data_IF_975807664550
#
_entry.id   IF_975807664550
#
_cell.length_a   1.000
_cell.length_b   1.000
_cell.length_c   1.000
_cell.angle_alpha   90.00
_cell.angle_beta   90.00
_cell.angle_gamma   90.00
#
_symmetry.space_group_name_H-M   'P 1'
#
loop_
_entity.id
_entity.type
_entity.pdbx_description
1 polymer ?
#
# COMPACT_ATOMS: atom_id res chain seq x y z
N UNK A 1 8.00 -41.04 -9.90
CA UNK A 1 7.50 -39.60 -10.88
C UNK A 1 7.18 -40.21 -12.31
N UNK A 2 5.99 -39.88 -12.70
CA UNK A 2 5.55 -39.80 -13.94
C UNK A 2 6.12 -39.36 -15.12
N UNK A 3 6.34 -39.64 -15.88
CA UNK A 3 6.93 -38.84 -17.59
C UNK A 3 5.77 -37.76 -17.93
N UNK A 4 6.22 -36.87 -18.21
CA UNK A 4 5.20 -35.80 -18.45
C UNK A 4 4.09 -36.54 -19.89
N UNK A 5 4.57 -36.83 -20.80
CA UNK A 5 4.17 -37.52 -21.56
C UNK A 5 3.01 -38.66 -21.75
N UNK A 6 2.93 -39.50 -20.06
CA UNK A 6 2.05 -40.16 -19.58
C UNK A 6 1.21 -39.53 -18.84
N UNK A 7 1.31 -38.27 -18.65
CA UNK A 7 0.00 -37.72 -17.94
C UNK A 7 -0.57 -37.19 -19.28
N UNK A 8 -0.25 -37.00 -20.25
CA UNK A 8 -1.11 -36.22 -21.41
C UNK A 8 -1.86 -37.65 -22.08
N UNK A 9 -1.20 -38.79 -22.17
CA UNK A 9 -1.60 -40.17 -23.10
C UNK A 9 -2.79 -40.62 -21.37
N UNK A 10 -3.03 -40.36 -20.23
CA UNK A 10 -3.13 -41.00 -19.27
C UNK A 10 -5.29 -40.62 -19.47
N UNK A 11 -5.71 -42.04 -19.75
CA UNK A 11 -7.24 -41.71 -20.10
C UNK A 11 -8.26 -41.31 -18.84
N UNK A 12 -7.61 -41.16 -17.90
CA UNK A 12 -8.20 -41.22 -16.13
C UNK A 12 -9.56 -39.76 -16.40
N UNK A 13 -10.89 -39.85 -16.15
CA UNK A 13 -11.28 -38.74 -16.12
C UNK A 13 -11.47 -37.53 -15.54
N UNK A 14 -10.81 -37.72 -14.49
CA UNK A 14 -10.29 -36.52 -13.87
C UNK A 14 -9.11 -35.83 -14.30
N UNK A 15 -8.58 -36.04 -15.06
CA UNK A 15 -6.79 -35.61 -15.79
C UNK A 15 -7.33 -35.23 -17.05
N UNK A 16 -8.27 -35.89 -17.81
CA UNK A 16 -8.80 -34.74 -19.32
C UNK A 16 -8.93 -33.47 -18.95
N UNK A 17 -10.09 -33.40 -18.07
CA UNK A 17 -10.49 -32.12 -17.50
C UNK A 17 -9.14 -31.00 -17.35
N UNK A 18 -8.10 -31.76 -16.53
CA UNK A 18 -7.20 -30.91 -16.22
C UNK A 18 -6.25 -30.26 -17.53
N UNK A 19 -6.16 -30.90 -18.57
CA UNK A 19 -5.08 -30.91 -19.85
C UNK A 19 -5.47 -29.13 -20.49
N UNK A 20 -6.67 -29.19 -20.77
CA UNK A 20 -6.45 -27.69 -21.26
C UNK A 20 -6.49 -26.76 -20.48
N UNK A 21 -6.20 -26.86 -19.13
CA UNK A 21 -6.02 -25.61 -18.15
C UNK A 21 -4.59 -25.86 -18.29
N UNK A 22 -3.66 -26.89 -18.33
CA UNK A 22 -2.16 -27.30 -17.89
C UNK A 22 -1.78 -26.76 -19.37
N UNK A 23 -2.57 -27.20 -20.30
CA UNK A 23 -1.97 -26.69 -21.81
C UNK A 23 -2.51 -25.20 -22.34
N UNK A 24 -3.20 -24.29 -21.57
CA UNK A 24 -3.31 -23.05 -21.81
C UNK A 24 -2.02 -22.16 -21.25
N UNK A 25 -2.13 -22.74 -19.57
CA UNK A 25 -0.85 -22.00 -18.59
C UNK A 25 0.49 -22.16 -19.52
N UNK A 26 0.68 -23.40 -19.46
CA UNK A 26 2.17 -23.26 -20.20
C UNK A 26 2.17 -22.89 -21.54
N UNK A 27 1.48 -23.18 -22.35
CA UNK A 27 1.47 -22.56 -23.64
C UNK A 27 1.41 -20.96 -23.89
N UNK A 28 0.71 -20.19 -22.93
CA UNK A 28 0.38 -18.72 -23.20
C UNK A 28 1.77 -18.79 -22.08
N UNK A 29 2.59 -19.25 -21.03
CA UNK A 29 3.80 -18.68 -20.50
C UNK A 29 5.10 -18.90 -21.18
N UNK A 30 4.82 -19.50 -22.57
CA UNK A 30 6.02 -19.87 -23.48
C UNK A 30 5.87 -19.09 -24.93
N UNK A 31 4.37 -18.97 -24.85
CA UNK A 31 4.54 -17.62 -26.04
C UNK A 31 5.01 -16.16 -25.62
N UNK A 32 4.52 -16.36 -23.85
CA UNK A 32 4.78 -14.58 -23.50
C UNK A 32 6.40 -14.43 -23.35
N UNK A 33 7.20 -15.78 -23.06
CA UNK A 33 8.58 -14.98 -23.05
C UNK A 33 9.47 -15.55 -24.19
N UNK A 34 9.01 -16.33 -25.16
CA UNK A 34 9.41 -16.75 -26.23
C UNK A 34 9.91 -15.74 -27.35
N UNK A 35 11.41 -15.25 -27.62
CA UNK A 35 12.08 -13.94 -28.44
C UNK A 35 11.25 -13.95 -29.67
N UNK A 36 11.07 -15.20 -30.35
CA UNK A 36 10.04 -15.46 -31.32
C UNK A 36 8.88 -15.42 -31.97
N UNK A 37 8.03 -15.29 -30.62
CA UNK A 37 6.65 -15.24 -30.77
C UNK A 37 5.89 -13.51 -30.78
N UNK A 38 5.42 -13.20 -31.16
CA UNK A 38 4.52 -12.20 -31.72
C UNK A 38 3.22 -12.32 -31.14
N UNK A 39 2.14 -11.13 -31.23
CA UNK A 39 1.06 -11.00 -31.54
C UNK A 39 -0.10 -12.04 -31.82
N UNK A 40 0.72 -11.86 -33.70
CA UNK A 40 -0.77 -12.82 -34.02
C UNK A 40 -0.61 -14.35 -33.32
N UNK A 41 0.47 -14.82 -33.36
CA UNK A 41 0.63 -16.05 -32.46
C UNK A 41 0.55 -16.42 -31.83
N UNK A 42 0.59 -15.22 -30.18
CA UNK A 42 -0.51 -15.46 -28.85
C UNK A 42 -1.97 -15.24 -29.11
N UNK A 43 -2.65 -14.46 -29.98
CA UNK A 43 -3.87 -14.24 -30.15
C UNK A 43 -4.57 -15.50 -30.98
N UNK A 44 -4.01 -16.62 -31.93
CA UNK A 44 -4.33 -17.63 -32.70
C UNK A 44 -4.34 -18.89 -31.28
N UNK A 45 -2.82 -18.78 -30.80
CA UNK A 45 -2.90 -19.75 -29.38
C UNK A 45 -4.11 -19.45 -28.62
N UNK A 46 -4.63 -18.43 -27.68
CA UNK A 46 -5.29 -18.03 -27.23
C UNK A 46 -6.75 -18.61 -27.76
N UNK A 47 -7.26 -17.84 -28.92
CA UNK A 47 -8.60 -18.19 -29.23
C UNK A 47 -8.64 -19.59 -29.84
N UNK A 48 -7.62 -20.22 -29.69
CA UNK A 48 -7.49 -21.96 -29.84
C UNK A 48 -8.29 -22.24 -28.43
N UNK A 49 -7.46 -22.14 -27.38
CA UNK A 49 -7.51 -22.26 -26.38
C UNK A 49 -8.82 -22.30 -25.36
N UNK A 50 -9.28 -20.79 -25.79
CA UNK A 50 -10.86 -20.33 -25.68
C UNK A 50 -12.08 -21.56 -26.28
N UNK A 51 -11.72 -22.19 -26.85
CA UNK A 51 -12.32 -23.15 -28.05
C UNK A 51 -12.67 -24.68 -27.03
N UNK A 52 -11.48 -24.98 -27.01
CA UNK A 52 -10.64 -26.06 -26.62
C UNK A 52 -11.65 -26.22 -24.94
N UNK A 53 -10.98 -25.34 -24.28
CA UNK A 53 -11.20 -25.00 -22.52
C UNK A 53 -12.40 -24.56 -22.57
N UNK A 54 -13.78 -24.39 -23.15
CA UNK A 54 -15.11 -23.80 -22.58
C UNK A 54 -14.92 -23.13 -21.45
N UNK A 55 -14.85 -24.65 -20.45
CA UNK A 55 -15.11 -23.94 -18.75
C UNK A 55 -13.99 -22.71 -18.23
N UNK A 56 -12.87 -22.50 -19.23
CA UNK A 56 -11.97 -21.22 -19.11
C UNK A 56 -11.94 -20.36 -19.68
N UNK A 57 -12.94 -20.45 -20.64
CA UNK A 57 -13.19 -19.35 -21.30
C UNK A 57 -12.95 -17.74 -20.75
N UNK A 58 -13.30 -17.30 -19.73
CA UNK A 58 -13.77 -15.86 -19.39
C UNK A 58 -11.71 -15.74 -18.68
N UNK A 59 -11.54 -17.21 -18.25
CA UNK A 59 -10.17 -16.82 -17.45
C UNK A 59 -9.37 -16.69 -18.44
N UNK A 60 -8.96 -17.48 -19.88
CA UNK A 60 -8.36 -16.97 -20.81
C UNK A 60 -8.55 -15.82 -21.61
N UNK A 61 -9.78 -15.53 -21.71
CA UNK A 61 -9.88 -14.30 -21.90
C UNK A 61 -9.79 -12.70 -21.61
N UNK A 62 -9.30 -13.04 -19.73
CA UNK A 62 -8.95 -12.09 -19.11
C UNK A 62 -7.56 -12.19 -19.31
N UNK A 63 -6.74 -13.00 -19.46
CA UNK A 63 -5.38 -13.09 -19.37
C UNK A 63 -4.87 -12.66 -20.93
N UNK A 64 -5.73 -13.10 -22.15
CA UNK A 64 -5.52 -12.31 -23.55
C UNK A 64 -5.66 -11.23 -23.33
N UNK A 65 -6.52 -10.75 -22.42
CA UNK A 65 -6.58 -9.16 -22.85
C UNK A 65 -5.36 -8.14 -22.09
N UNK A 66 -4.92 -8.58 -21.23
CA UNK A 66 -4.05 -8.43 -19.71
C UNK A 66 -2.88 -8.93 -20.87
N UNK A 67 -2.38 -9.71 -21.50
CA UNK A 67 -1.60 -9.85 -23.04
C UNK A 67 -1.29 -8.24 -24.04
N UNK A 68 -2.83 -8.70 -24.63
CA UNK A 68 -2.64 -7.16 -24.98
C UNK A 68 -3.02 -5.95 -25.09
N UNK A 69 -2.94 -5.87 -23.79
CA UNK A 69 -2.18 -4.25 -22.85
C UNK A 69 -1.21 -4.18 -22.66
N UNK A 70 -0.45 -5.04 -22.39
CA UNK A 70 1.57 -4.95 -22.31
C UNK A 70 1.90 -4.91 -23.49
N UNK A 71 1.32 -4.98 -24.76
CA UNK A 71 1.58 -4.54 -25.98
C UNK A 71 0.90 -3.26 -26.93
N UNK A 72 0.42 -2.79 -25.83
CA UNK A 72 0.00 -1.51 -25.91
C UNK A 72 -1.98 -1.73 -26.91
N UNK A 73 -2.19 -2.78 -26.93
CA UNK A 73 -3.21 -3.11 -28.27
C UNK A 73 -4.90 -2.59 -27.44
N UNK A 74 -5.53 -1.67 -27.12
CA UNK A 74 -5.84 -1.30 -25.89
C UNK A 74 -7.29 -1.86 -26.55
N UNK A 75 -7.57 -1.20 -27.96
CA UNK A 75 -8.81 -1.29 -28.11
C UNK A 75 -8.90 -2.95 -28.80
N UNK A 76 -8.32 -4.06 -29.11
CA UNK A 76 -8.48 -5.48 -29.21
C UNK A 76 -8.40 -5.91 -27.51
N UNK A 77 -7.58 -5.63 -26.43
CA UNK A 77 -7.92 -5.71 -24.88
C UNK A 77 -9.51 -5.57 -24.56
N UNK A 78 -10.44 -4.81 -25.37
CA UNK A 78 -11.65 -3.80 -24.82
C UNK A 78 -12.61 -5.16 -25.85
N UNK A 79 -12.51 -5.25 -27.02
CA UNK A 79 -13.35 -5.72 -27.88
C UNK A 79 -12.86 -7.22 -27.75
N UNK A 80 -11.81 -8.02 -26.81
CA UNK A 80 -11.83 -9.07 -26.33
C UNK A 80 -12.80 -9.27 -25.22
N UNK A 81 -12.80 -8.27 -24.32
CA UNK A 81 -13.25 -8.63 -23.18
C UNK A 81 -14.55 -8.30 -23.33
N UNK A 82 -15.21 -7.15 -23.91
CA UNK A 82 -17.04 -7.19 -24.53
C UNK A 82 -16.95 -8.65 -25.30
N UNK A 83 -16.62 -9.61 -25.86
CA UNK A 83 -17.22 -10.73 -26.28
C UNK A 83 -16.98 -11.57 -25.52
N UNK A 84 -16.15 -11.67 -23.82
CA UNK A 84 -16.04 -12.87 -22.97
C UNK A 84 -17.43 -12.07 -22.05
N UNK A 85 -18.27 -10.81 -21.75
CA UNK A 85 -18.67 -10.33 -21.11
C UNK A 85 -20.17 -10.78 -21.08
N UNK A 86 -20.54 -11.52 -22.86
CA UNK A 86 -21.51 -11.63 -23.27
C UNK A 86 -21.54 -13.26 -22.98
N UNK A 87 -20.68 -13.70 -23.33
CA UNK A 87 -20.24 -15.16 -22.99
C UNK A 87 -21.02 -15.71 -22.23
N UNK A 88 -21.75 -17.07 -22.49
CA UNK A 88 -22.52 -18.05 -22.12
C UNK A 88 -22.96 -18.87 -22.31
N UNK A 89 -22.10 -20.17 -20.93
CA UNK A 89 -22.29 -21.50 -21.33
C UNK A 89 -22.55 -22.54 -19.38
N UNK A 90 -23.22 -22.98 -19.42
CA UNK A 90 -24.34 -23.92 -19.05
C UNK A 90 -24.72 -22.82 -17.51
N UNK A 91 -25.46 -23.76 -16.67
CA UNK A 91 -26.11 -22.91 -15.75
C UNK A 91 -25.04 -21.84 -14.94
N UNK A 92 -25.61 -20.75 -14.86
CA UNK A 92 -24.74 -20.04 -13.62
C UNK A 92 -24.46 -20.08 -12.75
N UNK A 93 -22.52 -20.47 -12.36
CA UNK A 93 -22.63 -20.46 -11.29
C UNK A 93 -21.60 -19.44 -10.13
N UNK A 94 -21.85 -19.20 -9.26
CA UNK A 94 -20.97 -17.94 -8.78
C UNK A 94 -19.90 -17.68 -8.80
N UNK A 95 -19.16 -18.96 -9.14
CA UNK A 95 -17.90 -18.67 -9.76
C UNK A 95 -17.56 -17.83 -10.86
N UNK A 96 -18.67 -18.38 -11.85
CA UNK A 96 -18.82 -17.46 -13.41
C UNK A 96 -19.31 -16.13 -13.29
N UNK A 97 -19.66 -15.54 -12.17
CA UNK A 97 -20.25 -14.38 -12.35
C UNK A 97 -19.25 -14.08 -11.13
N UNK A 98 -18.52 -14.20 -10.52
CA UNK A 98 -17.40 -13.56 -9.84
C UNK A 98 -15.97 -13.41 -11.09
N UNK A 99 -16.18 -14.52 -12.55
CA UNK A 99 -15.30 -13.95 -13.06
C UNK A 99 -15.90 -12.64 -14.38
N UNK A 100 -16.89 -13.12 -14.62
CA UNK A 100 -18.03 -11.73 -14.90
C UNK A 100 -17.67 -10.36 -14.67
N UNK A 101 -18.02 -10.37 -13.63
CA UNK A 101 -17.54 -9.52 -12.57
C UNK A 101 -16.17 -8.48 -12.96
N UNK A 102 -14.98 -9.43 -12.52
CA UNK A 102 -14.18 -9.38 -13.16
C UNK A 102 -13.60 -8.58 -14.96
N UNK A 103 -14.37 -9.58 -15.41
CA UNK A 103 -14.19 -8.52 -16.72
C UNK A 103 -14.46 -7.58 -17.06
N UNK A 104 -15.92 -7.13 -16.39
CA UNK A 104 -16.63 -6.20 -16.71
C UNK A 104 -15.79 -4.92 -16.02
N UNK A 105 -14.86 -5.24 -14.88
CA UNK A 105 -13.91 -4.43 -13.77
C UNK A 105 -13.30 -4.13 -14.49
N UNK A 106 -12.39 -5.07 -15.14
CA UNK A 106 -11.11 -4.65 -16.64
C UNK A 106 -11.56 -4.00 -17.79
N UNK A 107 -12.92 -3.95 -18.09
CA UNK A 107 -13.03 -3.27 -18.88
C UNK A 107 -13.27 -1.84 -18.61
N UNK A 108 -13.73 -1.82 -17.42
CA UNK A 108 -14.30 -0.69 -16.38
C UNK A 108 -13.41 0.02 -16.70
N UNK A 109 -11.73 -0.38 -16.31
CA UNK A 109 -10.40 0.42 -16.41
C UNK A 109 -10.03 0.74 -17.52
N UNK A 110 -10.25 0.32 -18.47
CA UNK A 110 -9.70 0.38 -19.65
C UNK A 110 -10.84 1.39 -20.22
N UNK A 111 -12.19 1.43 -20.25
CA UNK A 111 -12.66 2.69 -20.15
C UNK A 111 -12.62 4.48 -19.14
N UNK A 112 -11.91 4.08 -18.26
CA UNK A 112 -11.36 4.66 -17.17
C UNK A 112 -10.26 5.46 -17.63
N UNK A 113 -8.98 4.36 -18.28
CA UNK A 113 -8.13 4.52 -19.06
C UNK A 113 -7.99 6.18 -20.16
N UNK A 114 -9.27 5.97 -20.54
CA UNK A 114 -9.63 6.70 -21.88
C UNK A 114 -10.29 7.75 -21.05
N UNK A 115 -11.42 7.71 -20.18
CA UNK A 115 -12.05 8.74 -19.64
C UNK A 115 -10.70 9.61 -18.88
N UNK A 116 -9.54 8.98 -18.25
CA UNK A 116 -8.81 9.85 -17.63
C UNK A 116 -7.83 10.75 -18.67
N UNK A 117 -7.43 10.27 -19.60
CA UNK A 117 -7.06 10.72 -21.01
C UNK A 117 -7.68 12.46 -21.94
N UNK A 118 -8.95 11.77 -21.64
CA UNK A 118 -9.84 12.91 -21.89
C UNK A 118 -10.20 14.11 -20.78
N UNK A 119 -9.73 13.45 -19.89
CA UNK A 119 -9.81 14.74 -18.31
C UNK A 119 -8.68 15.38 -18.37
N UNK A 120 -7.42 14.81 -18.79
CA UNK A 120 -6.15 15.77 -18.60
C UNK A 120 -6.30 16.32 -20.23
N UNK A 121 -6.98 16.06 -20.98
CA UNK A 121 -6.99 16.93 -22.63
C UNK A 121 -8.13 18.15 -22.24
N UNK A 122 -9.09 18.01 -21.05
CA UNK A 122 -10.50 19.03 -20.96
C UNK A 122 -9.59 19.85 -19.89
N UNK A 123 -8.51 19.74 -19.33
CA UNK A 123 -7.88 20.82 -18.23
C UNK A 123 -7.03 21.96 -18.87
N UNK A 124 -6.57 21.32 -20.30
CA UNK A 124 -5.79 22.43 -20.64
C UNK A 124 -6.98 22.97 -22.21
N UNK A 125 -8.21 22.96 -22.70
CA UNK A 125 -9.36 23.99 -22.84
C UNK A 125 -9.87 25.27 -21.80
N UNK A 126 -10.35 26.25 -22.49
CA UNK A 126 -10.68 27.43 -21.76
C UNK A 126 -12.09 26.78 -21.21
N UNK A 127 -12.57 27.20 -20.20
CA UNK A 127 -13.97 26.83 -19.76
C UNK A 127 -15.22 27.30 -20.48
N UNK A 128 -14.75 28.52 -21.38
CA UNK A 128 -15.72 29.10 -21.67
C UNK A 128 -15.76 28.71 -23.46
N UNK A 129 -14.95 28.01 -23.62
CA UNK A 129 -15.18 27.18 -25.15
C UNK A 129 -16.00 26.19 -25.44
N UNK A 130 -16.71 26.69 -26.77
CA UNK A 130 -17.59 25.39 -26.63
C UNK A 130 -17.42 24.46 -27.38
N UNK A 131 -16.09 24.14 -27.33
CA UNK A 131 -15.31 22.48 -27.02
C UNK A 131 -15.61 21.68 -25.76
N UNK A 132 -15.49 22.61 -25.13
CA UNK A 132 -15.44 22.57 -23.48
C UNK A 132 -16.54 21.86 -22.88
N UNK A 133 -17.62 21.95 -23.76
CA UNK A 133 -19.38 21.66 -23.16
C UNK A 133 -19.31 20.77 -24.26
N UNK A 134 -18.99 20.48 -25.08
CA UNK A 134 -19.42 19.45 -25.94
C UNK A 134 -18.18 18.54 -25.18
N UNK A 135 -17.33 18.48 -24.90
CA UNK A 135 -16.33 17.52 -24.93
C UNK A 135 -16.85 16.90 -23.03
N UNK A 136 -17.27 17.62 -22.20
CA UNK A 136 -17.84 17.67 -20.94
C UNK A 136 -19.21 16.84 -20.52
N UNK A 137 -20.07 17.16 -21.67
CA UNK A 137 -21.34 16.17 -22.04
C UNK A 137 -20.95 14.99 -22.45
N UNK A 138 -19.83 14.47 -23.32
CA UNK A 138 -19.75 13.39 -23.46
C UNK A 138 -18.74 12.53 -23.03
N UNK A 139 -18.10 13.27 -22.24
CA UNK A 139 -17.39 12.54 -20.79
C UNK A 139 -18.55 11.78 -19.68
N UNK A 140 -19.36 12.44 -19.45
CA UNK A 140 -20.36 12.45 -18.71
C UNK A 140 -21.56 11.05 -18.84
N UNK A 141 -21.83 10.93 -20.57
CA UNK A 141 -22.08 9.80 -21.27
C UNK A 141 -20.96 8.21 -20.89
N UNK A 142 -19.69 8.59 -20.90
CA UNK A 142 -19.29 7.41 -21.05
C UNK A 142 -18.90 7.27 -19.72
N UNK A 143 -19.03 8.20 -18.74
CA UNK A 143 -18.61 7.66 -17.41
C UNK A 143 -19.97 6.98 -16.69
N UNK A 144 -21.01 6.94 -17.03
CA UNK A 144 -21.95 6.36 -16.01
C UNK A 144 -21.91 4.80 -16.32
N UNK A 145 -21.77 4.29 -18.45
CA UNK A 145 -20.83 2.83 -18.32
C UNK A 145 -20.12 2.26 -17.43
N UNK A 146 -18.79 3.48 -16.77
CA UNK A 146 -17.66 2.67 -16.35
C UNK A 146 -18.01 2.83 -15.24
N UNK A 147 -18.76 3.48 -14.53
CA UNK A 147 -19.14 3.78 -13.46
C UNK A 147 -19.93 2.20 -12.94
N UNK A 148 -20.81 1.98 -13.63
CA UNK A 148 -21.81 0.56 -13.62
C UNK A 148 -20.89 -0.47 -13.57
N UNK A 149 -20.08 -0.81 -14.32
CA UNK A 149 -19.00 -1.83 -14.32
C UNK A 149 -17.66 -2.20 -13.58
N UNK A 150 -17.53 -1.04 -12.94
CA UNK A 150 -16.92 -0.62 -11.70
C UNK A 150 -17.28 -1.42 -10.69
N UNK A 151 -18.74 -1.05 -10.15
CA UNK A 151 -19.20 -0.56 -9.02
C UNK A 151 -19.46 -2.60 -8.42
N UNK A 152 -19.90 -3.25 -9.61
CA UNK A 152 -20.45 -4.62 -9.11
C UNK A 152 -19.41 -5.37 -8.59
N UNK A 153 -18.18 -5.12 -9.31
CA UNK A 153 -17.15 -5.81 -8.38
C UNK A 153 -16.80 -5.13 -6.85
N UNK A 154 -16.49 -4.27 -6.86
CA UNK A 154 -16.14 -3.29 -5.61
C UNK A 154 -17.51 -3.77 -4.17
N UNK A 155 -18.55 -3.75 -4.74
CA UNK A 155 -19.65 -4.58 -3.60
C UNK A 155 -19.22 -6.26 -3.65
N UNK A 156 -18.41 -6.98 -4.11
CA UNK A 156 -17.90 -8.21 -3.90
C UNK A 156 -17.08 -8.41 -2.81
N UNK A 157 -16.45 -9.12 -2.10
CA UNK A 157 -15.49 -9.28 -1.45
C UNK A 157 -14.31 -9.49 -1.80
N UNK A 158 -13.21 -8.54 -1.57
CA UNK A 158 -11.91 -8.60 -1.93
C UNK A 158 -10.83 -7.56 -1.65
N UNK A 159 -9.64 -7.87 -2.85
CA UNK A 159 -9.10 -6.52 -2.46
C UNK A 159 -8.66 -6.14 -3.98
N UNK A 160 -9.46 -4.79 -4.14
CA UNK A 160 -10.10 -4.58 -5.43
C UNK A 160 -9.31 -2.75 -5.61
N UNK A 161 -8.09 -2.75 -5.14
CA UNK A 161 -7.20 -1.58 -5.12
C UNK A 161 -7.19 -0.76 -6.18
N UNK A 162 -7.26 -0.82 -7.44
CA UNK A 162 -6.98 -0.31 -8.79
C UNK A 162 -8.54 0.10 -8.76
N UNK A 163 -9.27 -0.56 -8.90
CA UNK A 163 -10.59 -0.45 -8.97
C UNK A 163 -11.38 0.69 -7.96
N UNK A 164 -11.43 0.34 -7.19
CA UNK A 164 -11.22 1.41 -5.95
C UNK A 164 -10.86 2.90 -5.75
N UNK A 165 -10.03 2.97 -6.35
CA UNK A 165 -9.49 4.14 -6.90
C UNK A 165 -9.70 4.67 -8.08
N UNK A 166 -10.08 4.51 -8.43
CA UNK A 166 -10.22 4.55 -10.47
C UNK A 166 -12.12 5.02 -9.97
N UNK A 167 -13.01 3.76 -9.68
CA UNK A 167 -14.27 4.51 -8.93
C UNK A 167 -14.42 5.63 -8.33
N UNK A 168 -13.50 5.96 -7.24
CA UNK A 168 -13.68 6.92 -6.61
C UNK A 168 -13.44 8.47 -7.18
N UNK A 169 -12.03 8.07 -7.76
CA UNK A 169 -11.42 9.28 -8.45
C UNK A 169 -12.61 9.97 -9.62
N UNK A 170 -13.65 9.25 -10.17
CA UNK A 170 -14.70 9.34 -11.20
C UNK A 170 -15.84 9.81 -10.29
N UNK A 171 -16.66 9.56 -9.26
CA UNK A 171 -17.18 9.85 -8.02
C UNK A 171 -17.08 11.49 -7.58
N UNK A 172 -15.64 12.08 -7.49
CA UNK A 172 -15.29 13.04 -6.97
C UNK A 172 -15.05 14.25 -7.74
N UNK A 173 -14.91 13.60 -9.64
CA UNK A 173 -14.70 14.56 -10.43
C UNK A 173 -16.31 14.87 -10.74
N UNK A 174 -17.20 14.12 -10.33
CA UNK A 174 -18.94 14.47 -10.70
C UNK A 174 -19.18 14.82 -9.50
N UNK A 175 -18.61 15.43 -8.55
CA UNK A 175 -18.86 16.23 -7.33
C UNK A 175 -19.86 14.74 -6.29
N UNK A 176 -19.83 13.41 -6.25
CA UNK A 176 -20.83 12.93 -5.63
C UNK A 176 -19.54 12.68 -4.58
N UNK A 177 -19.14 13.48 -3.65
CA UNK A 177 -18.46 13.03 -2.36
C UNK A 177 -19.02 12.42 -1.36
N UNK A 178 -20.77 11.94 -0.86
CA UNK A 178 -21.13 11.36 -0.23
C UNK A 178 -21.01 9.40 -0.93
N UNK A 179 -20.97 9.25 -1.87
CA UNK A 179 -20.86 8.12 -2.65
C UNK A 179 -19.04 7.72 -2.46
N UNK A 180 -18.38 8.42 -3.08
CA UNK A 180 -16.99 8.38 -2.53
C UNK A 180 -16.51 7.65 -1.26
N UNK A 181 -17.15 9.05 -0.16
CA UNK A 181 -17.31 8.48 1.37
C UNK A 181 -17.98 7.19 1.58
N UNK A 182 -18.86 7.03 1.06
CA UNK A 182 -19.42 5.10 1.12
C UNK A 182 -18.70 4.30 0.78
N UNK A 183 -17.86 4.07 -0.48
CA UNK A 183 -17.04 3.07 -1.15
C UNK A 183 -16.29 2.73 -0.37
N UNK A 184 -15.19 4.21 0.37
CA UNK A 184 -14.68 4.03 0.88
C UNK A 184 -14.34 3.37 2.52
N UNK A 185 -15.55 3.66 2.98
CA UNK A 185 -15.85 3.10 4.68
C UNK A 185 -15.91 2.14 4.42
N UNK A 186 -16.93 1.84 3.80
CA UNK A 186 -17.17 0.06 3.68
C UNK A 186 -16.37 -0.62 2.86
N UNK A 187 -15.57 -0.43 2.12
CA UNK A 187 -14.13 -0.61 1.89
C UNK A 187 -12.93 -0.96 2.72
N UNK A 188 -13.01 -0.07 3.43
CA UNK A 188 -12.06 -0.51 4.94
C UNK A 188 -12.61 -0.73 6.04
N UNK A 189 -13.91 -0.69 6.24
CA UNK A 189 -14.74 -1.56 7.43
C UNK A 189 -15.90 -2.59 7.41
N UNK A 190 -16.22 -2.92 6.75
CA UNK A 190 -17.08 -3.98 6.19
C UNK A 190 -16.19 -5.31 6.43
N UNK A 191 -16.59 -5.87 7.10
CA UNK A 191 -15.90 -7.42 8.01
C UNK A 191 -16.57 -8.59 6.89
N UNK A 192 -16.81 -8.31 5.81
CA UNK A 192 -16.85 -9.49 4.92
C UNK A 192 -15.62 -9.35 3.78
N UNK A 193 -14.84 -7.84 4.02
CA UNK A 193 -14.01 -7.77 3.08
C UNK A 193 -12.49 -8.23 3.62
N UNK A 194 -11.42 -8.77 2.88
CA UNK A 194 -10.24 -8.73 3.59
C UNK A 194 -9.80 -7.92 4.08
N UNK A 195 -8.86 -8.04 5.47
CA UNK A 195 -8.10 -6.92 6.06
C UNK A 195 -6.61 -6.21 4.94
N UNK A 196 -7.25 -4.91 4.61
CA UNK A 196 -6.26 -4.13 3.63
C UNK A 196 -6.00 -3.11 4.14
N UNK A 197 -4.74 -3.18 4.16
CA UNK A 197 -3.97 -1.65 4.85
C UNK A 197 -4.48 -0.21 3.88
N UNK A 198 -4.62 -0.94 2.54
CA UNK A 198 -4.70 0.21 1.16
C UNK A 198 -6.08 0.57 1.73
N UNK A 199 -7.24 0.27 2.28
CA UNK A 199 -8.26 0.44 2.13
C UNK A 199 -8.26 1.73 3.43
N UNK A 200 -7.42 2.07 4.64
CA UNK A 200 -7.46 2.55 5.28
C UNK A 200 -6.88 3.98 4.88
N UNK A 201 -5.57 3.67 3.87
CA UNK A 201 -4.90 5.01 3.67
C UNK A 201 -5.87 5.58 2.78
N UNK A 202 -6.55 5.06 1.51
CA UNK A 202 -7.82 5.48 1.09
C UNK A 202 -8.31 6.64 1.42
N UNK A 203 -8.73 5.66 2.70
CA UNK A 203 -10.37 6.50 3.54
C UNK A 203 -9.56 7.89 4.39
N UNK A 204 -8.05 7.65 4.73
CA UNK A 204 -7.33 8.62 5.44
C UNK A 204 -7.23 10.14 4.61
N UNK A 205 -6.62 9.64 3.50
CA UNK A 205 -6.50 10.62 2.31
C UNK A 205 -8.00 11.61 2.00
N UNK A 206 -8.94 10.75 1.55
CA UNK A 206 -10.33 11.19 1.39
C UNK A 206 -10.46 12.12 2.58
N UNK A 207 -10.99 11.80 3.84
CA UNK A 207 -11.16 12.75 4.96
C UNK A 207 -10.38 13.47 5.14
N UNK A 208 -8.92 13.07 5.47
CA UNK A 208 -8.30 14.86 5.26
C UNK A 208 -7.98 15.70 4.19
N UNK A 209 -8.71 15.19 2.68
CA UNK A 209 -8.81 16.35 1.63
C UNK A 209 -10.00 17.18 2.48
N UNK A 210 -11.19 16.81 3.09
CA UNK A 210 -12.62 16.79 3.34
C UNK A 210 -12.54 17.63 4.53
N UNK A 211 -11.25 17.94 5.05
CA UNK A 211 -10.89 18.37 6.26
C UNK A 211 -11.80 18.01 7.43
N UNK A 212 -11.92 16.92 7.46
CA UNK A 212 -12.75 15.64 8.55
C UNK A 212 -12.43 16.58 10.27
N UNK A 213 -13.13 15.80 11.01
CA UNK A 213 -12.31 15.95 12.68
C UNK A 213 -11.33 15.30 12.44
N UNK A 214 -10.29 16.03 13.17
CA UNK A 214 -8.97 14.73 13.69
C UNK A 214 -9.37 13.49 14.32
N UNK A 215 -10.28 13.61 15.59
CA UNK A 215 -10.72 12.53 16.14
C UNK A 215 -10.92 10.69 15.10
N UNK A 216 -11.96 11.32 13.52
CA UNK A 216 -11.73 10.63 12.51
C UNK A 216 -10.60 10.14 12.39
N UNK A 217 -9.61 11.14 11.91
CA UNK A 217 -8.69 10.88 11.51
C UNK A 217 -7.34 10.21 12.35
N UNK A 218 -7.87 10.43 13.58
CA UNK A 218 -6.64 9.33 14.35
C UNK A 218 -7.46 7.99 14.61
N UNK A 219 -8.82 8.06 14.74
CA UNK A 219 -9.37 6.29 14.65
C UNK A 219 -8.85 5.48 13.54
N UNK A 220 -9.24 5.49 11.84
CA UNK A 220 -8.23 5.67 10.87
C UNK A 220 -7.43 4.95 11.20
N UNK A 221 -6.00 5.79 11.27
CA UNK A 221 -4.82 5.59 11.92
C UNK A 221 -4.81 4.96 12.22
N UNK A 222 -5.46 4.61 13.89
CA UNK A 222 -4.74 3.77 15.25
C UNK A 222 -5.32 2.19 14.30
N UNK A 223 -6.25 2.25 13.24
CA UNK A 223 -6.41 0.87 12.81
C UNK A 223 -5.24 0.31 11.41
N UNK A 224 -4.95 1.12 11.00
CA UNK A 224 -3.44 1.21 10.21
C UNK A 224 -2.48 0.97 10.67
N UNK A 225 -2.00 1.42 12.25
CA UNK A 225 -1.05 1.11 12.61
C UNK A 225 -1.28 -0.19 13.69
N UNK A 226 -2.29 -0.60 13.57
CA UNK A 226 -2.16 -1.96 14.25
C UNK A 226 -1.63 -3.02 13.17
N UNK A 227 -2.57 -2.98 11.63
CA UNK A 227 -1.97 -3.77 10.32
C UNK A 227 -0.52 -2.85 9.89
N UNK A 228 -0.23 -2.16 10.16
CA UNK A 228 1.26 -1.64 9.14
C UNK A 228 1.76 -0.66 10.06
N UNK A 229 2.60 -1.32 10.86
CA UNK A 229 3.29 -0.32 12.15
C UNK A 229 4.33 1.00 11.44
N UNK A 230 4.73 0.15 10.84
CA UNK A 230 5.83 0.82 9.53
C UNK A 230 5.44 1.66 8.50
N UNK A 231 4.17 1.86 8.47
CA UNK A 231 3.92 2.64 7.04
C UNK A 231 3.73 4.05 7.48
N UNK A 232 4.74 4.72 6.80
CA UNK A 232 4.95 6.16 6.18
C UNK A 232 4.21 7.04 6.79
N UNK A 233 2.87 6.69 7.39
CA UNK A 233 1.57 7.41 7.82
C UNK A 233 1.59 7.54 9.35
N UNK A 234 2.44 6.62 10.21
CA UNK A 234 2.98 6.64 11.68
C UNK A 234 3.43 7.87 11.68
N UNK A 235 4.34 8.57 11.20
CA UNK A 235 5.24 9.91 11.29
C UNK A 235 3.59 10.92 11.46
N UNK A 236 2.19 10.99 10.38
CA UNK A 236 1.66 12.32 10.43
C UNK A 236 0.74 11.62 11.86
N UNK A 237 0.73 10.34 12.09
CA UNK A 237 -0.61 9.98 13.16
C UNK A 237 0.45 10.26 14.52
N UNK A 238 1.62 10.04 14.73
CA UNK A 238 2.29 10.36 15.56
C UNK A 238 2.09 12.00 16.16
N UNK A 239 2.14 13.12 15.01
CA UNK A 239 1.99 14.44 14.81
C UNK A 239 0.17 14.69 15.40
N UNK A 240 -1.06 13.85 14.69
CA UNK A 240 -1.83 14.19 15.15
C UNK A 240 -2.37 13.91 16.71
N UNK A 241 -1.91 12.68 17.28
CA UNK A 241 -1.91 12.66 18.40
C UNK A 241 -1.15 13.59 19.68
N UNK A 242 -0.17 13.93 19.16
CA UNK A 242 0.86 14.39 19.74
C UNK A 242 -0.01 16.14 20.20
N UNK A 243 -0.84 16.58 18.99
CA UNK A 243 -1.70 17.55 18.78
C UNK A 243 -2.92 17.40 20.05
N UNK A 244 -3.37 16.32 20.48
CA UNK A 244 -4.75 15.66 20.99
C UNK A 244 -4.60 16.63 22.80
N UNK A 245 -5.52 16.52 22.83
CA UNK A 245 -5.42 17.12 24.13
C UNK A 245 -5.85 16.22 25.43
N UNK A 246 -5.52 14.81 24.87
CA UNK A 246 -5.63 13.16 25.85
C UNK A 246 -4.47 12.81 25.89
N UNK A 247 -4.40 12.25 26.75
CA UNK A 247 -3.24 11.87 27.90
C UNK A 247 -3.10 10.62 27.19
N UNK A 248 -3.86 9.85 26.85
CA UNK A 248 -3.56 8.30 26.45
C UNK A 248 -3.28 8.58 24.85
N UNK A 249 -3.21 9.67 24.44
CA UNK A 249 -2.70 10.00 23.04
C UNK A 249 -1.82 10.25 23.09
N UNK A 250 -1.25 10.98 24.29
CA UNK A 250 0.23 11.42 24.35
C UNK A 250 1.15 9.60 24.70
N UNK A 251 0.57 8.67 25.22
CA UNK A 251 1.09 7.61 25.48
C UNK A 251 1.59 6.30 23.92
N UNK A 252 0.44 6.94 23.38
CA UNK A 252 0.23 5.96 22.36
C UNK A 252 1.29 6.71 21.28
N UNK A 253 1.19 8.18 21.16
CA UNK A 253 2.04 8.83 20.22
C UNK A 253 3.99 8.10 20.66
N UNK A 254 4.00 8.07 21.84
CA UNK A 254 5.23 7.04 22.14
C UNK A 254 5.43 5.73 21.76
N UNK A 255 4.47 5.18 21.83
CA UNK A 255 4.42 4.00 21.27
C UNK A 255 4.16 3.65 19.92
N UNK A 256 3.59 4.40 19.00
CA UNK A 256 3.96 4.77 17.81
C UNK A 256 5.20 5.04 17.00
N UNK A 257 6.24 5.90 17.74
CA UNK A 257 7.17 6.07 17.17
C UNK A 257 8.45 5.04 17.87
N UNK A 258 8.17 4.35 18.53
CA UNK A 258 9.17 3.31 19.01
C UNK A 258 8.43 1.99 18.20
N UNK A 259 6.97 1.50 17.87
CA UNK A 259 7.03 0.85 16.74
C UNK A 259 7.40 0.97 15.15
N UNK A 260 7.71 2.10 14.95
CA UNK A 260 8.21 2.37 13.58
C UNK A 260 9.05 2.03 13.79
N UNK A 261 10.11 2.14 14.35
CA UNK A 261 11.71 2.19 14.61
C UNK A 261 12.18 0.96 14.85
N UNK A 262 11.15 -0.13 15.09
CA UNK A 262 11.42 -1.56 15.05
C UNK A 262 11.12 -2.44 14.15
N UNK A 263 11.12 -2.23 13.25
CA UNK A 263 11.43 -2.52 11.84
C UNK A 263 12.65 -2.05 10.80
N UNK A 264 13.24 -2.73 10.41
CA UNK A 264 14.25 -2.80 10.06
C UNK A 264 14.55 -1.64 8.60
N UNK A 265 13.46 -1.67 7.82
CA UNK A 265 13.05 -0.53 6.87
C UNK A 265 13.12 0.98 7.06
N UNK A 266 12.67 0.90 8.40
CA UNK A 266 12.99 2.53 9.35
C UNK A 266 14.39 2.37 10.47
N UNK A 267 14.95 1.58 10.33
CA UNK A 267 16.00 1.73 10.75
C UNK A 267 16.80 3.47 11.01
N UNK A 268 16.89 3.56 9.35
CA UNK A 268 17.89 5.28 9.01
C UNK A 268 16.90 6.21 9.23
N UNK A 269 15.36 6.11 9.40
CA UNK A 269 14.64 7.16 9.03
C UNK A 269 14.83 8.46 10.37
N UNK A 270 15.61 9.37 9.83
CA UNK A 270 15.70 10.02 10.58
C UNK A 270 14.61 11.28 11.45
N UNK A 271 13.71 10.71 10.77
CA UNK A 271 12.67 11.73 11.02
C UNK A 271 11.84 11.26 12.56
N UNK A 272 11.67 10.45 12.02
CA UNK A 272 11.41 9.27 13.46
C UNK A 272 12.39 9.28 14.46
N UNK A 273 13.33 9.11 14.65
CA UNK A 273 14.38 9.46 15.63
C UNK A 273 14.43 10.90 16.21
N UNK A 274 14.50 11.47 15.32
CA UNK A 274 14.19 13.29 15.82
C UNK A 274 12.80 13.23 16.19
N UNK A 275 11.92 12.47 16.24
CA UNK A 275 10.63 12.54 16.64
C UNK A 275 10.96 11.94 18.55
N UNK A 276 11.31 10.76 18.29
CA UNK A 276 12.00 9.98 19.42
C UNK A 276 12.53 10.81 20.42
N UNK A 277 13.64 11.42 20.17
CA UNK A 277 14.20 11.63 20.83
C UNK A 277 14.01 13.37 21.59
N UNK A 278 12.87 13.76 20.64
CA UNK A 278 12.35 14.94 21.35
C UNK A 278 11.31 14.46 22.30
N UNK A 279 10.48 13.55 21.79
CA UNK A 279 9.24 13.09 22.55
C UNK A 279 10.01 12.75 23.41
N UNK A 280 10.80 11.87 24.19
CA UNK A 280 11.37 10.97 25.21
C UNK A 280 11.37 12.45 26.05
N UNK A 281 11.90 13.30 25.55
CA UNK A 281 12.64 14.68 26.43
C UNK A 281 11.15 14.87 27.09
N UNK A 282 10.11 15.27 26.47
CA UNK A 282 8.97 15.58 27.12
C UNK A 282 8.70 14.66 27.94
N UNK A 283 8.63 13.82 27.60
CA UNK A 283 7.70 12.62 28.16
C UNK A 283 8.32 12.81 29.86
N UNK A 284 9.66 12.66 29.59
CA UNK A 284 10.29 12.78 30.86
C UNK A 284 10.63 13.78 31.43
N UNK A 285 10.90 14.89 31.27
CA UNK A 285 10.26 16.25 32.06
C UNK A 285 8.89 16.63 32.55
N UNK A 286 7.41 15.97 31.91
CA UNK A 286 6.12 16.11 32.41
C UNK A 286 5.85 14.40 33.60
N UNK A 287 7.30 13.95 34.00
CA UNK A 287 7.41 13.09 34.72
C UNK A 287 6.74 12.00 34.54
N UNK A 288 6.50 11.41 33.22
CA UNK A 288 5.47 10.20 32.92
C UNK A 288 6.91 9.06 32.30
N UNK A 289 7.42 8.60 33.45
CA UNK A 289 8.04 7.74 33.54
C UNK A 289 7.59 6.17 33.15
N UNK A 290 7.48 6.24 33.71
CA UNK A 290 5.97 4.55 33.03
C UNK A 290 5.74 4.64 32.21
N UNK A 291 5.38 5.57 31.27
CA UNK A 291 5.02 5.43 29.66
C UNK A 291 6.47 4.95 28.90
N UNK A 292 7.49 5.71 29.02
CA UNK A 292 8.78 5.19 28.97
C UNK A 292 9.39 3.76 29.10
N UNK A 293 9.08 3.29 30.54
CA UNK A 293 9.95 1.82 30.68
C UNK A 293 8.58 1.04 30.27
N UNK A 294 7.26 1.30 30.12
CA UNK A 294 6.43 0.53 29.56
C UNK A 294 6.78 -0.35 28.06
N UNK A 295 7.15 1.01 26.88
CA UNK A 295 7.41 0.86 25.99
C UNK A 295 8.97 0.15 25.64
N UNK A 296 9.91 0.66 26.46
CA UNK A 296 11.62 -0.07 26.79
C UNK A 296 11.70 -1.24 27.26
N UNK A 297 10.63 -1.29 27.77
CA UNK A 297 11.24 -2.92 28.38
C UNK A 297 10.72 -4.31 27.95
N UNK A 298 9.81 -3.87 26.33
CA UNK A 298 9.63 -5.43 25.81
C UNK A 298 10.81 -5.11 24.48
N UNK A 299 11.59 -4.52 24.46
CA UNK A 299 12.43 -3.89 23.35
C UNK A 299 14.11 -4.21 24.53
N UNK A 300 13.96 -3.91 25.50
CA UNK A 300 15.70 -3.65 25.96
C UNK A 300 16.48 -4.74 26.07
N UNK A 301 15.96 -6.08 25.15
CA UNK A 301 16.77 -6.76 25.22
C UNK A 301 17.15 -7.46 23.71
N UNK A 302 16.87 -6.53 22.74
CA UNK A 302 17.35 -6.81 21.05
C UNK A 302 17.47 -5.52 20.81
N UNK A 303 17.02 -4.27 21.03
CA UNK A 303 16.87 -2.87 20.77
C UNK A 303 18.42 -2.42 20.61
N UNK A 304 19.05 -2.84 21.69
CA UNK A 304 20.71 -2.69 21.91
C UNK A 304 21.53 -3.16 20.50
N UNK A 305 21.38 -4.56 20.08
CA UNK A 305 22.10 -5.14 19.31
C UNK A 305 21.47 -4.63 17.78
N UNK A 306 20.48 -4.75 17.72
CA UNK A 306 19.47 -4.16 16.52
C UNK A 306 20.03 -2.61 16.04
N UNK A 307 19.96 -1.39 17.10
CA UNK A 307 20.34 -0.06 16.67
C UNK A 307 21.26 0.37 17.29
N UNK A 308 22.53 0.04 18.09
CA UNK A 308 22.63 0.59 18.87
C UNK A 308 24.30 -0.19 19.47
N UNK A 309 24.78 -1.11 18.13
CA UNK A 309 25.76 -2.14 18.32
C UNK A 309 27.30 -0.93 17.85
N UNK A 310 28.37 -1.42 18.02
CA UNK A 310 29.43 -0.94 17.39
C UNK A 310 29.92 -0.80 16.43
N UNK A 311 29.33 -1.76 15.91
CA UNK A 311 29.50 -1.52 13.88
C UNK A 311 28.35 -0.39 13.60
N UNK A 312 27.03 -0.07 14.20
CA UNK A 312 26.15 0.77 13.63
C UNK A 312 26.67 2.41 14.05
N UNK A 313 27.79 2.20 15.30
CA UNK A 313 27.78 3.41 15.55
C UNK A 313 29.00 3.68 14.80
N UNK A 314 29.71 3.15 14.23
CA UNK A 314 30.65 3.62 13.31
C UNK A 314 30.38 3.84 11.93
N UNK A 315 29.13 2.64 11.68
CA UNK A 315 28.59 3.14 9.88
C UNK A 315 27.58 4.29 9.85
N UNK A 316 26.51 4.44 10.86
CA UNK A 316 25.72 5.95 11.05
C UNK A 316 26.57 6.72 11.08
N UNK A 317 27.64 7.17 12.08
CA UNK A 317 28.20 8.46 11.96
C UNK A 317 29.22 8.46 10.47
N UNK A 318 29.66 7.72 9.62
CA UNK A 318 30.49 7.53 8.54
C UNK A 318 29.36 8.03 7.54
N UNK A 319 28.53 7.56 7.62
CA UNK A 319 27.44 7.57 6.68
C UNK A 319 26.15 8.77 6.69
N UNK A 320 25.68 9.14 7.63
CA UNK A 320 24.96 10.21 7.75
C UNK A 320 25.62 10.46 9.76
N UNK A 321 26.32 11.60 9.88
CA UNK A 321 26.24 12.30 11.00
C UNK A 321 25.41 12.70 12.14
N UNK A 322 24.10 13.16 11.31
CA UNK A 322 23.41 13.57 11.99
C UNK A 322 21.76 12.54 12.81
N UNK A 323 21.93 11.76 11.83
CA UNK A 323 21.17 10.69 11.96
C UNK A 323 22.20 9.49 13.78
N UNK A 324 23.48 9.44 12.88
CA UNK A 324 23.96 9.04 14.50
C UNK A 324 23.77 10.22 15.43
N UNK A 325 24.09 11.36 15.40
CA UNK A 325 23.36 12.02 16.58
C UNK A 325 22.26 11.84 17.47
N UNK A 326 21.23 11.69 16.86
CA UNK A 326 19.56 11.33 16.97
C UNK A 326 19.24 10.30 17.55
N UNK A 327 20.26 8.87 17.10
CA UNK A 327 20.76 7.97 17.58
C UNK A 327 21.08 7.60 19.33
N UNK A 328 22.25 8.55 19.12
CA UNK A 328 22.87 8.89 20.17
C UNK A 328 22.19 9.33 21.70
N UNK A 329 21.23 10.46 21.28
CA UNK A 329 20.41 10.99 21.91
C UNK A 329 19.58 9.83 22.66
N UNK A 330 18.92 9.38 21.71
CA UNK A 330 17.97 8.23 22.28
C UNK A 330 18.80 6.94 23.01
N UNK A 331 19.60 6.33 22.63
CA UNK A 331 20.47 5.79 23.30
C UNK A 331 21.31 5.94 24.32
N UNK A 332 21.39 6.97 24.77
CA UNK A 332 22.09 8.08 25.96
C UNK A 332 20.73 8.21 26.78
N UNK A 333 19.54 8.14 26.47
CA UNK A 333 18.41 8.68 27.30
C UNK A 333 18.04 6.66 28.07
N UNK A 334 18.01 6.13 26.80
CA UNK A 334 17.24 4.57 27.46
C UNK A 334 18.05 3.32 28.02
N UNK A 335 19.61 3.37 27.40
CA UNK A 335 20.54 2.57 28.24
C UNK A 335 21.77 3.15 28.95
N UNK A 336 21.49 4.15 29.21
CA UNK A 336 22.33 5.43 29.72
C UNK A 336 23.63 5.53 28.71
N UNK A 337 24.82 6.83 29.67
CA UNK A 337 26.48 7.33 29.72
C UNK A 337 27.04 5.81 29.06
N UNK A 338 26.96 4.63 29.80
CA UNK A 338 27.65 3.56 29.50
C UNK A 338 27.42 2.73 28.06
N UNK A 339 26.41 3.41 27.72
CA UNK A 339 26.28 2.04 26.08
C UNK A 339 27.40 3.17 25.63
N UNK A 340 27.55 1.87 24.67
CA UNK A 340 28.87 1.78 23.42
C UNK A 340 28.34 2.76 22.34
N UNK A 341 27.63 2.93 22.02
CA UNK A 341 27.24 3.48 21.00
C UNK A 341 27.08 5.12 21.25
N UNK A 342 26.34 4.97 22.43
CA UNK A 342 26.59 6.90 22.93
C UNK A 342 27.75 7.50 23.74
N UNK A 343 28.76 6.55 24.06
CA UNK A 343 30.10 6.35 23.85
C UNK A 343 31.02 7.19 23.02
N UNK A 344 31.24 6.10 21.91
CA UNK A 344 31.47 6.39 20.26
C UNK A 344 31.44 7.31 19.67
N UNK A 345 29.56 7.59 19.64
CA UNK A 345 29.49 9.09 19.43
C UNK A 345 29.87 10.31 20.17
N UNK A 346 29.79 10.21 21.21
CA UNK A 346 30.25 11.33 22.38
C UNK A 346 31.93 11.91 22.30
N UNK A 347 32.89 10.63 22.10
CA UNK A 347 34.03 11.26 21.67
C UNK A 347 34.47 11.54 20.42
N UNK A 348 33.39 12.22 19.48
CA UNK A 348 33.75 12.46 17.81
C UNK A 348 34.34 13.61 18.02
N UNK A 349 35.38 14.20 17.46
CA UNK A 349 35.51 15.78 16.92
C UNK A 349 34.92 15.98 16.06
N UNK A 350 33.69 16.59 15.69
CA UNK A 350 33.61 17.32 14.59
C UNK A 350 33.16 18.72 14.75
N UNK A 351 33.96 19.75 14.31
CA UNK A 351 33.93 21.26 14.57
C UNK A 351 32.37 21.79 14.30
N UNK A 352 31.58 20.55 13.38
CA UNK A 352 30.20 21.41 12.94
C UNK A 352 29.34 21.20 14.03
N UNK A 353 29.46 19.63 14.62
CA UNK A 353 28.86 18.78 15.42
C UNK A 353 28.86 19.04 16.98
N UNK A 354 29.91 19.69 16.95
CA UNK A 354 30.46 19.92 18.53
C UNK A 354 29.51 20.50 19.67
N UNK A 355 28.89 21.55 19.20
CA UNK A 355 27.64 22.01 19.81
C UNK A 355 26.16 21.00 20.28
N UNK A 356 26.07 20.73 19.08
CA UNK A 356 24.90 19.39 19.04
C UNK A 356 25.19 17.85 20.03
N UNK A 357 26.54 18.14 20.11
CA UNK A 357 27.30 16.37 20.92
C UNK A 357 27.36 16.68 22.58
N UNK A 358 27.61 18.57 22.87
CA UNK A 358 27.34 18.77 23.72
C UNK A 358 25.94 19.13 24.75
N UNK A 359 25.17 19.34 23.92
CA UNK A 359 23.48 19.42 23.95
C UNK A 359 22.99 17.83 24.64
N UNK A 360 23.10 17.08 23.19
CA UNK A 360 23.03 15.76 23.84
C UNK A 360 23.59 14.82 25.34
N UNK A 361 24.63 15.51 25.79
CA UNK A 361 25.19 15.20 26.83
C UNK A 361 24.84 15.50 27.80
N UNK A 362 24.39 16.75 28.06
CA UNK A 362 23.73 17.70 28.93
C UNK A 362 22.33 17.09 29.29
N UNK A 363 21.47 16.28 28.01
CA UNK A 363 20.55 16.10 27.76
C UNK A 363 20.47 14.62 28.55
N UNK A 364 21.26 13.71 28.05
CA UNK A 364 21.44 12.65 28.89
C UNK A 364 21.70 12.65 30.08
N UNK A 365 22.78 13.50 30.68
CA UNK A 365 22.88 13.38 32.08
C UNK A 365 21.51 14.06 33.10
N UNK A 366 20.59 14.44 32.64
CA UNK A 366 19.08 15.33 33.11
C UNK A 366 18.06 13.96 33.06
N UNK A 367 17.98 13.80 31.73
CA UNK A 367 16.78 12.62 31.25
C UNK A 367 17.02 11.32 30.73
N UNK A 368 18.31 10.90 31.51
CA UNK A 368 18.62 9.59 31.32
C UNK A 368 17.70 8.30 32.86
N UNK A 369 16.94 7.73 31.99
CA UNK A 369 16.17 6.61 32.24
C UNK A 369 16.80 5.41 33.39
N UNK A 370 18.11 5.36 33.34
CA UNK A 370 19.24 4.99 33.84
C UNK A 370 19.96 5.47 34.76
N UNK A 371 19.54 4.90 36.16
CA UNK A 371 20.33 5.88 37.39
C UNK A 371 21.96 5.58 37.04
N UNK A 372 22.75 6.56 36.84
CA UNK A 372 24.11 7.27 36.87
C UNK A 372 24.77 6.21 38.68
N UNK A 373 24.21 5.38 39.21
CA UNK A 373 25.00 4.90 40.04
C UNK A 373 24.65 3.53 40.07
N UNK A 374 24.76 2.86 39.56
CA UNK A 374 25.21 1.27 39.30
C UNK A 374 25.76 0.99 38.84
#
# INVERSE_FOLDING_TARGET
MHSYFQILEDSDSHKRQAAPEIIWKLGSEILFYHPKSNVETFNTFADRMKNIGVMNYLKISLQHALYLLHHGMLEDANRNLSHAETWRYGEKSSSQEVLINLIQAYKGLLQYYTWSKKKMELSTLDEDDYAYNTASQNMLNHSWKTSVNLCALIQTPGVWDPFVKSYVEMLEFYGDQDGAREVLTNYAYDEKFPSNPNAHIYLYNFLKREKAPREKLISVLKILYQIVPSHKLMLEFHRLLRKSEKEDHHKLGLEVLFGVLDFAGCTKNITAWKYLGKYLRQTLVGNHLAWVQEEWNSRKNWWPSFHFSSFWAKSDWKEDKALACEKALVAGILLGKGCRYFRFISKQDDQVLRKKIKRIKKSVKKHSIVNPGL
#
